data_IF_683061957207
#
_entry.id   IF_683061957207
#
_cell.length_a   1.000
_cell.length_b   1.000
_cell.length_c   1.000
_cell.angle_alpha   90.00
_cell.angle_beta   90.00
_cell.angle_gamma   90.00
#
_symmetry.space_group_name_H-M   'P 1'
#
loop_
_entity.id
_entity.type
_entity.pdbx_description
1 polymer ?
#
# COMPACT_ATOMS: atom_id res chain seq x y z
N UNK A 1 19.07 -7.00 -11.66
CA UNK A 1 20.49 -5.96 -11.47
C UNK A 1 21.10 -6.13 -10.42
N UNK A 2 22.31 -5.29 -10.43
CA UNK A 2 23.45 -5.39 -9.31
C UNK A 2 23.27 -4.17 -8.49
N UNK A 3 22.09 -3.37 -8.21
CA UNK A 3 21.63 -2.02 -7.17
C UNK A 3 22.47 -0.75 -8.05
N UNK A 4 23.30 -1.03 -8.76
CA UNK A 4 23.77 -0.08 -9.40
C UNK A 4 22.97 1.51 -9.71
N UNK A 5 21.44 0.82 -10.26
CA UNK A 5 20.70 1.71 -10.89
C UNK A 5 19.03 1.98 -9.74
N UNK A 6 19.45 1.01 -8.35
CA UNK A 6 18.14 0.72 -8.11
C UNK A 6 17.67 -0.35 -8.23
N UNK A 7 16.84 -0.85 -7.63
CA UNK A 7 15.56 -1.67 -8.01
C UNK A 7 13.86 -1.69 -7.96
N UNK A 8 13.56 -2.18 -8.51
CA UNK A 8 11.77 -1.77 -8.20
C UNK A 8 10.86 -2.92 -8.22
N UNK A 9 10.27 -3.07 -7.11
CA UNK A 9 9.72 -4.33 -6.87
C UNK A 9 7.93 -4.24 -6.80
N UNK A 10 7.96 -2.76 -6.89
CA UNK A 10 6.64 -2.10 -6.96
C UNK A 10 5.64 -3.10 -8.13
N UNK A 11 4.55 -3.38 -8.06
CA UNK A 11 3.24 -3.75 -9.03
C UNK A 11 2.08 -3.41 -8.96
N UNK A 12 1.69 -2.57 -10.11
CA UNK A 12 0.30 -1.93 -10.05
C UNK A 12 -0.67 -2.66 -9.93
N UNK A 13 -1.70 -1.93 -8.84
CA UNK A 13 -2.41 -2.97 -7.99
C UNK A 13 -2.86 -3.66 -6.91
N UNK A 14 -0.95 -3.84 -6.46
CA UNK A 14 -0.75 -3.97 -5.16
C UNK A 14 -1.43 -4.10 -3.79
N UNK A 15 -1.80 -4.92 -3.21
CA UNK A 15 -2.66 -4.51 -2.05
C UNK A 15 -1.16 -4.93 -1.08
N UNK A 16 -1.95 -4.09 0.26
CA UNK A 16 -1.00 -4.35 1.62
C UNK A 16 -1.04 -5.53 2.49
N UNK A 17 -2.30 -6.15 2.32
CA UNK A 17 -2.80 -7.62 2.64
C UNK A 17 -2.97 -8.90 1.32
N UNK A 18 -2.87 -9.94 1.84
CA UNK A 18 -2.54 -10.81 0.47
C UNK A 18 -3.86 -10.78 0.25
N UNK A 19 -4.13 -11.41 -1.21
CA UNK A 19 -5.48 -11.65 -1.81
C UNK A 19 -6.16 -12.57 -0.84
N UNK A 20 -5.30 -13.87 -0.38
CA UNK A 20 -6.14 -14.67 0.60
C UNK A 20 -7.18 -13.69 1.33
N UNK A 21 -5.98 -13.27 2.51
CA UNK A 21 -6.98 -12.29 3.52
C UNK A 21 -7.57 -11.35 3.35
N UNK A 22 -8.14 -10.82 2.13
CA UNK A 22 -8.95 -10.23 1.63
C UNK A 22 -10.20 -11.00 1.32
N UNK A 23 -10.11 -12.26 0.59
CA UNK A 23 -10.78 -12.59 0.12
C UNK A 23 -11.62 -13.87 1.27
N UNK A 24 -10.72 -13.69 2.75
CA UNK A 24 -11.36 -14.17 3.84
C UNK A 24 -12.24 -13.11 4.64
N UNK A 25 -12.11 -11.81 3.83
CA UNK A 25 -13.49 -10.59 4.43
C UNK A 25 -13.99 -10.25 3.43
N UNK A 26 -14.57 -11.09 2.23
CA UNK A 26 -15.28 -11.08 1.45
C UNK A 26 -15.03 -9.96 0.53
N UNK A 27 -13.87 -9.95 0.27
CA UNK A 27 -12.93 -8.76 -0.92
C UNK A 27 -12.44 -9.90 -1.57
N UNK A 28 -13.12 -9.89 -3.15
CA UNK A 28 -12.35 -10.88 -3.78
C UNK A 28 -11.52 -9.94 -5.29
N UNK A 29 -10.67 -10.17 -5.52
CA UNK A 29 -9.88 -9.75 -6.54
C UNK A 29 -9.81 -10.62 -7.46
N UNK A 30 -10.30 -10.22 -8.68
CA UNK A 30 -9.65 -11.31 -10.01
C UNK A 30 -8.09 -11.39 -10.15
N UNK A 31 -7.63 -13.01 -10.15
CA UNK A 31 -6.43 -13.09 -10.25
C UNK A 31 -5.98 -12.33 -12.09
N UNK A 32 -6.63 -11.96 -13.04
CA UNK A 32 -6.19 -10.96 -13.66
C UNK A 32 -5.88 -9.27 -13.60
N UNK A 33 -6.49 -8.57 -12.29
CA UNK A 33 -6.49 -7.57 -11.81
C UNK A 33 -5.14 -7.82 -11.23
N UNK A 34 -4.86 -8.62 -9.88
CA UNK A 34 -3.26 -9.01 -8.90
C UNK A 34 -3.42 -10.12 -8.38
N UNK A 35 -2.17 -10.52 -8.49
CA UNK A 35 -1.95 -11.48 -7.29
C UNK A 35 -0.75 -11.49 -6.12
N UNK A 36 -0.39 -10.01 -6.06
CA UNK A 36 0.69 -9.49 -6.13
C UNK A 36 0.42 -8.47 -3.94
N UNK A 37 1.25 -9.11 -3.71
CA UNK A 37 0.70 -7.82 -1.72
C UNK A 37 1.85 -7.31 -1.67
N UNK A 38 2.34 -6.22 -0.63
CA UNK A 38 3.53 -5.80 0.07
C UNK A 38 4.59 -7.23 0.78
N UNK A 39 3.47 -7.91 0.79
CA UNK A 39 4.35 -9.39 1.38
C UNK A 39 5.51 -9.64 0.33
N UNK A 40 4.48 -9.80 -0.71
CA UNK A 40 4.90 -10.73 -2.40
C UNK A 40 6.05 -9.83 -2.51
N UNK A 41 5.89 -8.52 -2.58
CA UNK A 41 7.27 -7.60 -2.86
C UNK A 41 8.50 -7.78 -2.24
N UNK A 42 7.91 -7.74 -0.77
CA UNK A 42 8.85 -8.12 0.17
C UNK A 42 10.23 -9.55 -0.23
N UNK A 43 9.10 -10.39 -0.39
CA UNK A 43 9.93 -11.73 -0.59
C UNK A 43 10.28 -11.68 -1.68
N UNK A 44 9.99 -11.25 -2.74
CA UNK A 44 10.79 -10.58 -4.21
C UNK A 44 12.08 -9.91 -3.82
N UNK A 45 12.52 -8.80 -3.19
CA UNK A 45 13.44 -8.22 -2.65
C UNK A 45 14.17 -9.34 -2.04
N UNK A 46 13.62 -9.62 -1.06
CA UNK A 46 14.58 -11.26 -0.40
C UNK A 46 15.01 -12.19 -1.15
N UNK A 47 14.57 -12.51 -1.76
CA UNK A 47 15.06 -13.62 -3.15
C UNK A 47 16.31 -12.68 -4.01
N UNK A 48 15.63 -11.46 -4.34
CA UNK A 48 17.00 -10.92 -5.08
C UNK A 48 18.09 -10.26 -4.21
N UNK A 49 17.97 -9.94 -2.96
CA UNK A 49 19.37 -10.39 -1.95
C UNK A 49 20.08 -11.50 -2.10
N UNK A 50 19.41 -12.42 -1.80
CA UNK A 50 19.93 -14.00 -1.75
C UNK A 50 20.73 -14.06 -3.32
N UNK A 51 19.98 -13.48 -4.07
CA UNK A 51 20.80 -13.81 -5.88
C UNK A 51 22.27 -13.38 -5.75
N UNK A 52 22.16 -12.28 -5.04
CA UNK A 52 23.64 -11.32 -5.04
C UNK A 52 24.89 -12.30 -4.58
N UNK A 53 24.40 -13.10 -3.88
CA UNK A 53 26.15 -13.54 -2.96
C UNK A 53 26.65 -12.54 -2.32
N UNK A 54 26.39 -10.91 -1.67
CA UNK A 54 26.64 -10.85 -0.31
C UNK A 54 27.36 -11.03 0.76
N UNK A 55 27.96 -10.98 1.67
CA UNK A 55 28.02 -11.26 2.82
C UNK A 55 27.57 -10.45 3.71
N UNK A 56 26.80 -11.24 4.91
CA UNK A 56 26.17 -10.12 5.54
C UNK A 56 25.89 -8.52 5.71
N UNK A 57 27.62 -8.90 6.42
CA UNK A 57 28.07 -7.15 6.58
C UNK A 57 28.09 -6.09 5.17
N UNK A 58 27.78 -6.57 3.92
CA UNK A 58 28.31 -6.04 2.84
C UNK A 58 26.90 -5.72 2.14
N UNK A 59 25.88 -6.66 2.84
CA UNK A 59 24.33 -6.49 2.07
C UNK A 59 23.91 -4.96 2.86
N UNK A 60 24.26 -5.37 4.48
CA UNK A 60 24.19 -4.27 5.32
C UNK A 60 24.78 -3.18 5.43
N UNK A 61 25.64 -3.11 5.10
CA UNK A 61 26.79 -1.42 4.29
C UNK A 61 25.54 -1.11 3.17
N UNK A 62 25.07 -1.79 2.25
CA UNK A 62 24.73 -1.56 1.04
C UNK A 62 23.29 -1.10 1.02
N UNK A 63 22.51 -1.75 1.94
CA UNK A 63 21.29 -1.24 2.00
C UNK A 63 21.24 0.03 2.96
N UNK A 64 22.11 -0.01 3.84
CA UNK A 64 22.22 1.28 4.91
C UNK A 64 22.25 2.71 4.51
N UNK A 65 23.32 2.17 2.83
CA UNK A 65 23.25 3.57 1.90
C UNK A 65 22.83 3.83 1.09
N UNK A 66 21.09 2.75 1.17
CA UNK A 66 20.14 3.27 0.08
C UNK A 66 19.01 3.64 0.38
N UNK A 67 17.41 3.86 -0.62
CA UNK A 67 16.62 4.80 -0.08
C UNK A 67 15.25 3.70 -0.77
N UNK A 68 14.43 3.26 0.68
CA UNK A 68 13.59 2.86 0.37
C UNK A 68 12.29 3.28 0.24
N UNK A 69 11.54 2.88 -1.07
CA UNK A 69 10.10 3.89 -1.04
C UNK A 69 9.16 3.03 -0.44
N UNK A 70 8.53 2.79 0.56
CA UNK A 70 7.42 1.66 0.77
C UNK A 70 6.39 2.26 0.56
N UNK A 71 5.41 2.22 -0.50
CA UNK A 71 4.47 3.03 -1.13
C UNK A 71 3.95 3.28 -1.90
N UNK A 72 2.73 4.40 -2.18
CA UNK A 72 2.02 4.37 -1.49
C UNK A 72 1.35 2.75 -1.09
N UNK A 73 1.48 2.22 0.01
CA UNK A 73 0.49 1.10 0.13
C UNK A 73 -1.31 0.96 0.74
N UNK A 74 -2.08 -0.12 0.33
CA UNK A 74 -3.20 -0.01 1.04
C UNK A 74 -4.50 0.63 0.62
N UNK A 75 -3.86 1.73 -0.39
CA UNK A 75 -5.31 2.44 -1.19
C UNK A 75 -6.18 1.48 -2.19
N UNK A 76 -5.36 0.45 -2.39
CA UNK A 76 -5.95 -0.82 -3.24
C UNK A 76 -6.85 -1.84 -2.52
N UNK A 77 -6.31 -1.86 -1.37
CA UNK A 77 -7.22 -2.95 -0.91
C UNK A 77 -8.47 -2.43 -0.27
N UNK A 78 -8.64 -1.23 -0.42
CA UNK A 78 -9.99 0.35 0.14
C UNK A 78 -10.55 0.31 -1.33
N UNK A 79 -9.98 0.09 -2.70
CA UNK A 79 -10.64 0.27 -3.81
C UNK A 79 -11.25 -0.81 -4.44
N UNK A 80 -10.62 -2.09 -4.13
CA UNK A 80 -11.12 -3.28 -4.20
C UNK A 80 -12.44 -3.83 -3.41
N UNK A 81 -12.20 -3.30 -2.12
CA UNK A 81 -13.37 -3.15 -1.28
C UNK A 81 -14.56 -2.26 -1.62
N UNK A 82 -14.64 -1.29 -1.83
CA UNK A 82 -15.48 -0.10 -2.06
C UNK A 82 -16.23 -0.46 -3.41
N UNK A 83 -15.36 -1.57 -4.63
CA UNK A 83 -15.67 -1.48 -6.18
C UNK A 83 -16.78 -2.62 -6.15
N UNK A 84 -17.23 -3.64 -4.22
CA UNK A 84 -17.54 -4.94 -4.28
C UNK A 84 -18.57 -4.11 -3.34
N UNK A 85 -19.20 -2.84 -2.97
CA UNK A 85 -20.23 -2.43 -2.13
C UNK A 85 -20.16 -2.21 -0.80
N UNK A 86 -18.44 -2.37 -0.28
CA UNK A 86 -18.22 -2.53 1.37
C UNK A 86 -18.30 -0.88 1.53
N UNK A 87 -19.10 -0.27 3.02
CA UNK A 87 -19.28 0.86 3.83
C UNK A 87 -17.75 1.52 3.70
N UNK A 88 -17.98 2.70 4.46
CA UNK A 88 -16.51 3.30 5.41
C UNK A 88 -16.54 2.53 6.39
N UNK A 89 -17.65 2.42 7.04
CA UNK A 89 -16.67 1.65 8.67
C UNK A 89 -16.69 0.32 8.30
N UNK A 90 -16.57 -0.66 6.98
CA UNK A 90 -16.06 -1.92 6.74
C UNK A 90 -14.47 -1.37 6.29
N UNK A 91 -14.35 -0.08 5.39
CA UNK A 91 -12.83 0.26 5.63
C UNK A 91 -12.50 0.39 6.37
N UNK A 92 -12.64 1.27 7.17
CA UNK A 92 -12.10 1.47 8.86
C UNK A 92 -11.72 0.16 9.41
N UNK A 93 -12.51 -0.66 9.62
CA UNK A 93 -12.36 -1.77 10.34
C UNK A 93 -11.23 -2.84 9.27
N UNK A 94 -10.42 -2.30 8.16
CA UNK A 94 -9.56 -2.87 7.34
C UNK A 94 -7.81 -2.32 7.75
N UNK A 95 -8.21 -0.83 8.46
CA UNK A 95 -7.09 -0.03 8.63
C UNK A 95 -6.12 -0.66 8.93
N UNK A 96 -6.33 -1.01 10.81
CA UNK A 96 -5.42 -1.79 11.33
C UNK A 96 -4.50 -2.45 10.93
N UNK A 97 -5.35 -3.64 10.30
CA UNK A 97 -4.34 -4.78 10.00
C UNK A 97 -3.73 -4.09 8.57
N UNK A 98 -4.19 -3.29 8.08
CA UNK A 98 -3.33 -2.64 6.60
C UNK A 98 -2.14 -1.98 7.06
N UNK A 99 -2.11 -1.18 8.38
CA UNK A 99 -0.82 -0.67 8.85
C UNK A 99 0.16 -1.41 9.27
N UNK A 100 -0.54 -2.53 10.48
CA UNK A 100 0.10 -3.45 10.58
C UNK A 100 1.37 -4.05 10.03
N UNK A 101 0.04 -4.48 8.74
CA UNK A 101 1.16 -5.30 7.59
C UNK A 101 2.50 -3.98 7.43
N UNK A 102 2.21 -3.29 6.97
CA UNK A 102 2.84 -2.08 6.61
C UNK A 102 4.00 -1.50 7.28
N UNK A 103 4.03 -1.62 9.06
CA UNK A 103 4.71 -1.25 9.89
C UNK A 103 5.53 -2.64 10.00
N UNK A 104 5.31 -4.35 9.85
CA UNK A 104 5.76 -5.30 10.01
C UNK A 104 6.95 -5.58 9.13
N UNK A 105 6.52 -4.84 7.78
CA UNK A 105 7.45 -4.98 6.57
C UNK A 105 8.57 -4.02 6.77
N UNK A 106 8.33 -3.00 7.32
CA UNK A 106 9.03 -1.79 7.33
C UNK A 106 10.28 -2.34 8.36
N UNK A 107 9.95 -3.03 9.79
CA UNK A 107 10.88 -3.21 10.73
C UNK A 107 11.61 -4.41 10.07
N UNK A 108 11.22 -5.49 9.20
CA UNK A 108 11.63 -6.16 8.44
C UNK A 108 13.30 -5.95 7.80
N UNK A 109 12.64 -4.36 6.73
CA UNK A 109 13.50 -3.95 6.13
C UNK A 109 14.65 -3.11 6.98
N UNK A 110 14.22 -2.89 7.96
CA UNK A 110 15.26 -2.27 9.15
C UNK A 110 16.28 -2.86 9.51
N UNK A 111 15.58 -4.40 10.03
CA UNK A 111 16.39 -5.63 10.30
C UNK A 111 17.18 -6.25 9.37
N UNK A 112 17.13 -6.22 7.96
CA UNK A 112 17.72 -6.18 7.04
C UNK A 112 19.13 -5.19 6.75
N UNK A 113 19.20 -4.29 7.17
CA UNK A 113 19.36 -2.62 7.07
C UNK A 113 19.38 -1.83 6.98
N UNK A 114 18.09 -1.76 6.14
CA UNK A 114 17.92 -0.03 6.03
C UNK A 114 18.04 0.81 6.84
N UNK A 115 18.51 2.02 6.00
CA UNK A 115 18.07 3.25 7.10
C UNK A 115 17.74 4.12 7.00
N UNK A 116 17.62 4.65 5.74
CA UNK A 116 16.79 5.61 5.00
C UNK A 116 15.14 5.28 4.31
N UNK A 117 14.44 5.55 4.95
CA UNK A 117 12.77 4.62 4.42
C UNK A 117 11.64 6.16 4.28
N UNK A 118 11.09 5.88 3.37
CA UNK A 118 10.32 6.72 3.05
C UNK A 118 8.94 6.24 2.64
N UNK A 119 7.69 6.39 3.81
CA UNK A 119 6.68 5.63 3.92
C UNK A 119 5.59 6.09 3.95
N UNK A 120 4.80 6.80 2.38
CA UNK A 120 3.79 7.61 1.89
C UNK A 120 2.90 7.26 2.59
N UNK A 121 1.72 8.09 3.23
CA UNK A 121 0.54 7.63 3.83
C UNK A 121 -0.50 8.03 2.15
N UNK A 122 -1.61 7.09 2.36
CA UNK A 122 -2.90 8.06 1.09
C UNK A 122 -2.88 9.24 0.93
N UNK A 123 -2.85 9.50 -0.29
CA UNK A 123 -2.98 10.43 -0.58
C UNK A 123 -4.61 11.09 -0.81
N UNK A 124 -5.20 12.39 -0.79
CA UNK A 124 -6.65 12.74 -0.44
C UNK A 124 -7.31 11.88 -2.30
N UNK A 125 -7.65 10.72 -1.97
CA UNK A 125 -8.48 10.73 -2.99
C UNK A 125 -9.49 10.66 -3.60
N UNK A 126 -10.42 11.53 -2.90
CA UNK A 126 -11.76 12.04 -3.18
C UNK A 126 -11.80 13.03 -4.23
N UNK A 127 -10.63 13.15 -4.59
CA UNK A 127 -10.18 14.22 -5.86
C UNK A 127 -9.80 13.24 -6.97
N UNK A 128 -9.72 12.02 -6.85
CA UNK A 128 -9.66 11.49 -7.83
C UNK A 128 -10.86 11.75 -9.24
N UNK A 129 -10.33 11.48 -10.31
CA UNK A 129 -11.32 10.86 -11.50
C UNK A 129 -12.88 10.32 -11.36
N UNK A 130 -11.43 8.88 -10.96
CA UNK A 130 -12.06 7.87 -10.77
C UNK A 130 -13.51 7.63 -9.47
N UNK A 131 -13.00 8.28 -8.21
CA UNK A 131 -13.21 8.71 -7.09
C UNK A 131 -14.76 9.68 -7.50
N UNK A 132 -14.55 10.41 -8.04
CA UNK A 132 -15.54 11.77 -8.60
C UNK A 132 -16.50 10.49 -9.42
N UNK A 133 -16.60 9.40 -10.34
CA UNK A 133 -17.24 9.41 -11.08
C UNK A 133 -18.41 8.54 -10.52
N UNK A 134 -17.31 7.47 -9.53
CA UNK A 134 -17.88 6.14 -8.85
C UNK A 134 -19.12 6.67 -7.76
N UNK A 135 -18.67 8.26 -7.05
CA UNK A 135 -20.04 8.92 -6.02
C UNK A 135 -20.66 9.92 -6.69
N UNK A 136 -20.43 9.97 -8.07
CA UNK A 136 -21.26 11.33 -8.73
C UNK A 136 -22.76 11.25 -8.04
N UNK A 137 -23.21 12.79 -7.58
CA UNK A 137 -24.65 12.77 -7.17
C UNK A 137 -25.09 13.84 -7.24
N UNK A 138 -26.41 14.88 -7.31
CA UNK A 138 -26.34 16.18 -7.09
C UNK A 138 -26.71 16.75 -5.70
N UNK A 139 -26.14 15.82 -4.45
CA UNK A 139 -26.19 15.93 -2.83
C UNK A 139 -24.56 17.09 -2.93
N UNK A 140 -25.02 18.34 -2.82
CA UNK A 140 -23.29 19.04 -2.47
C UNK A 140 -23.22 18.86 -1.33
N UNK A 141 -23.90 18.34 -0.62
CA UNK A 141 -23.19 17.61 0.78
C UNK A 141 -22.11 16.69 1.19
N UNK A 142 -22.20 15.49 -0.24
CA UNK A 142 -21.38 14.58 -0.28
C UNK A 142 -19.64 15.42 -0.95
N UNK A 143 -19.87 16.75 -1.14
CA UNK A 143 -18.22 17.03 -1.93
C UNK A 143 -18.14 18.42 -0.88
N UNK A 144 -16.89 18.28 -0.77
CA UNK A 144 -16.05 19.45 0.15
C UNK A 144 -15.64 20.79 -1.00
N UNK A 145 -14.88 21.69 -0.01
CA UNK A 145 -15.34 23.02 -0.65
C UNK A 145 -14.47 23.19 -2.52
N UNK A 146 -13.17 21.92 -2.61
CA UNK A 146 -12.49 21.76 -3.54
C UNK A 146 -13.56 21.03 -5.02
N UNK A 147 -14.62 20.81 -4.25
CA UNK A 147 -15.54 19.84 -5.13
C UNK A 147 -15.33 18.27 -5.03
N UNK A 148 -14.71 17.76 -4.01
CA UNK A 148 -13.95 16.39 -3.84
C UNK A 148 -14.55 15.65 -2.70
N UNK A 149 -14.97 14.32 -3.25
CA UNK A 149 -16.16 13.19 -2.23
C UNK A 149 -15.30 13.61 -0.97
N UNK A 150 -16.17 14.35 0.18
CA UNK A 150 -15.88 14.79 1.43
C UNK A 150 -15.33 13.36 2.14
N UNK A 151 -15.86 12.13 2.10
CA UNK A 151 -15.58 11.11 3.17
C UNK A 151 -14.62 10.17 2.98
N UNK A 152 -14.11 10.23 1.40
CA UNK A 152 -13.09 9.85 1.15
C UNK A 152 -11.73 10.55 1.46
N UNK A 153 -11.62 11.71 1.26
CA UNK A 153 -10.59 12.55 1.84
C UNK A 153 -10.24 12.40 3.19
N UNK A 154 -11.18 12.47 4.09
CA UNK A 154 -11.77 12.00 5.79
C UNK A 154 -11.05 10.42 6.07
N UNK A 155 -11.15 9.86 4.81
CA UNK A 155 -10.94 8.39 5.24
C UNK A 155 -9.46 8.37 4.97
N UNK A 156 -8.78 9.17 3.98
CA UNK A 156 -7.47 9.03 3.63
C UNK A 156 -7.00 9.80 4.72
N UNK A 157 -7.20 10.51 5.39
CA UNK A 157 -6.82 11.33 6.70
C UNK A 157 -6.18 10.41 7.80
N UNK A 158 -7.98 9.41 7.62
CA UNK A 158 -7.89 8.96 8.99
C UNK A 158 -6.82 7.76 8.94
N UNK A 159 -6.17 6.84 7.74
CA UNK A 159 -5.63 6.02 7.23
C UNK A 159 -4.16 6.48 7.83
N UNK A 160 -3.76 8.01 7.55
CA UNK A 160 -2.49 8.67 7.39
C UNK A 160 -2.09 8.70 9.20
N UNK A 161 -3.32 9.34 9.66
CA UNK A 161 -3.47 9.44 11.08
C UNK A 161 -2.88 8.17 12.06
N UNK A 162 -2.73 7.36 11.70
CA UNK A 162 -2.61 5.82 12.36
C UNK A 162 -1.29 5.26 11.68
N UNK A 163 -0.83 5.56 10.58
CA UNK A 163 0.50 5.11 9.77
C UNK A 163 1.71 5.67 10.65
#
# INVERSE_FOLDING_TARGET
>A
GNFTHGVNFAVAGATALNVSTLAEKNIHIAPSVTRSSLLVQLDWFKAHLNALHFTPSELKEKLGNALFLVGEIGGNDYNYAVSQVKTMDDLRALVPEIIQTIIDVTEELIDLGAKRLIIPGNFPTGCMTICLAFFKTNDPKIYDELNCVRSWNEFSMFHNDRL
#
